data_IF_857115571693
#
_entry.id   IF_857115571693
#
_cell.length_a   1.000
_cell.length_b   1.000
_cell.length_c   1.000
_cell.angle_alpha   90.00
_cell.angle_beta   90.00
_cell.angle_gamma   90.00
#
_symmetry.space_group_name_H-M   'P 1'
#
loop_
_entity.id
_entity.type
_entity.pdbx_description
1 polymer ?
#
# COMPACT_ATOMS: atom_id res chain seq x y z
N UNK A 1 -3.79 2.05 55.95
CA UNK A 1 -4.68 1.38 56.36
C UNK A 1 -5.33 0.92 55.65
N UNK A 2 -5.01 -0.08 54.92
CA UNK A 2 -6.01 -1.30 53.50
C UNK A 2 -5.17 -1.68 52.60
N UNK A 3 -4.27 -3.13 52.94
CA UNK A 3 -4.05 -3.88 52.19
C UNK A 3 -4.85 -5.12 51.38
N UNK A 4 -4.42 -4.63 50.13
CA UNK A 4 -4.68 -5.94 49.34
C UNK A 4 -3.90 -6.24 47.93
N UNK A 5 -3.29 -7.00 47.45
CA UNK A 5 -2.78 -8.19 47.39
C UNK A 5 -3.34 -9.03 46.92
N UNK A 6 -3.24 -10.02 45.97
CA UNK A 6 -2.78 -11.10 44.92
C UNK A 6 -3.36 -10.53 43.76
N UNK A 7 -2.46 -10.87 42.22
CA UNK A 7 -2.03 -12.43 42.60
C UNK A 7 -1.79 -12.76 41.04
N UNK A 8 -1.02 -14.04 40.45
CA UNK A 8 -0.28 -13.95 39.51
C UNK A 8 -1.47 -15.37 38.57
N UNK A 9 -1.96 -14.94 37.80
CA UNK A 9 -2.40 -16.29 36.70
C UNK A 9 -1.35 -16.29 35.20
N UNK A 10 -0.46 -17.40 35.50
CA UNK A 10 0.54 -18.36 34.67
C UNK A 10 -0.85 -18.88 34.04
N UNK A 11 -0.93 -19.17 32.68
CA UNK A 11 -1.47 -20.57 31.74
C UNK A 11 -0.57 -20.20 30.89
N UNK A 12 0.09 -21.46 30.92
CA UNK A 12 0.86 -22.09 29.89
C UNK A 12 -0.41 -23.24 29.66
N UNK A 13 0.32 -23.39 28.05
CA UNK A 13 -0.86 -24.74 27.46
C UNK A 13 -0.01 -24.46 25.94
N UNK A 14 0.59 -25.22 25.06
CA UNK A 14 0.52 -26.38 25.13
C UNK A 14 0.91 -26.87 23.83
N UNK A 15 1.95 -27.63 23.70
CA UNK A 15 2.30 -28.21 22.72
C UNK A 15 1.43 -29.38 21.89
N UNK A 16 1.68 -28.97 20.99
CA UNK A 16 0.75 -30.08 20.04
C UNK A 16 1.77 -30.20 18.62
N UNK A 17 2.07 -30.86 18.48
CA UNK A 17 3.11 -31.43 17.39
C UNK A 17 1.99 -32.83 16.89
N UNK A 18 1.36 -32.64 15.50
CA UNK A 18 1.16 -33.70 14.48
C UNK A 18 1.40 -33.39 13.37
N UNK A 19 2.49 -34.40 12.72
CA UNK A 19 2.63 -33.95 11.76
C UNK A 19 1.15 -34.62 10.51
N UNK A 20 1.35 -34.47 9.25
CA UNK A 20 0.79 -35.02 7.90
C UNK A 20 1.45 -34.92 6.72
N UNK A 21 1.98 -35.78 6.53
CA UNK A 21 2.80 -35.89 5.46
C UNK A 21 1.77 -36.51 4.56
N UNK A 22 1.52 -35.73 3.62
CA UNK A 22 0.69 -36.35 2.29
C UNK A 22 1.62 -36.07 0.82
N UNK A 23 1.91 -37.41 0.74
CA UNK A 23 2.54 -38.11 -0.54
C UNK A 23 1.19 -37.61 -1.49
N UNK A 24 1.14 -36.54 -2.23
CA UNK A 24 0.36 -36.78 -3.71
C UNK A 24 1.03 -37.33 -4.82
N UNK A 25 0.54 -38.24 -5.79
CA UNK A 25 1.45 -39.16 -6.55
C UNK A 25 1.02 -38.03 -8.10
N UNK A 26 2.04 -38.32 -8.85
CA UNK A 26 2.23 -37.94 -10.38
C UNK A 26 1.12 -39.14 -10.92
N UNK A 27 0.46 -38.19 -11.58
CA UNK A 27 -0.41 -39.15 -12.85
C UNK A 27 -1.31 -37.94 -13.08
N UNK A 28 -1.43 -37.45 -14.83
CA UNK A 28 -1.37 -37.93 -15.63
C UNK A 28 -1.73 -37.24 -16.72
N UNK A 29 -0.85 -37.40 -17.85
CA UNK A 29 -0.81 -36.47 -19.35
C UNK A 29 -2.64 -36.73 -19.91
N UNK A 30 -3.14 -35.66 -20.02
CA UNK A 30 -4.23 -35.27 -21.64
C UNK A 30 -3.93 -34.24 -22.11
N UNK A 31 -3.22 -34.43 -22.98
CA UNK A 31 -3.18 -33.99 -24.29
C UNK A 31 -4.23 -33.60 -24.89
N UNK A 32 -5.50 -32.87 -24.66
CA UNK A 32 -6.58 -32.28 -25.99
C UNK A 32 -6.05 -31.33 -26.85
N UNK A 33 -5.84 -31.77 -27.57
CA UNK A 33 -5.63 -30.78 -29.07
C UNK A 33 -6.82 -31.33 -29.61
N UNK A 34 -7.72 -29.91 -29.42
CA UNK A 34 -9.34 -29.66 -30.59
C UNK A 34 -9.05 -28.33 -30.79
N UNK A 35 -9.24 -28.02 -31.84
CA UNK A 35 -10.05 -26.73 -32.69
C UNK A 35 -9.16 -25.49 -32.59
N UNK A 36 -8.50 -25.69 -33.53
CA UNK A 36 -8.08 -23.96 -34.80
C UNK A 36 -9.73 -24.15 -35.16
N UNK A 37 -10.19 -23.07 -34.28
CA UNK A 37 -11.15 -21.83 -34.53
C UNK A 37 -10.40 -20.83 -35.15
N UNK A 38 -9.85 -20.08 -36.56
CA UNK A 38 -9.56 -19.12 -37.41
C UNK A 38 -10.87 -18.30 -36.71
N UNK A 39 -10.81 -17.58 -35.79
CA UNK A 39 -11.84 -16.50 -35.46
C UNK A 39 -10.43 -15.25 -35.63
N UNK A 40 -10.85 -14.45 -36.94
CA UNK A 40 -10.15 -13.60 -37.34
C UNK A 40 -10.35 -12.06 -36.37
N UNK A 41 -9.86 -12.39 -35.20
CA UNK A 41 -10.11 -11.57 -34.02
C UNK A 41 -9.13 -10.02 -34.59
N UNK A 42 -9.47 -9.34 -34.45
CA UNK A 42 -9.20 -7.82 -34.69
C UNK A 42 -7.98 -7.78 -33.63
N UNK A 43 -6.88 -6.96 -33.77
CA UNK A 43 -5.65 -7.44 -33.28
C UNK A 43 -5.71 -6.01 -32.38
N UNK A 44 -6.45 -5.88 -31.39
CA UNK A 44 -6.54 -4.91 -30.49
C UNK A 44 -5.21 -5.26 -29.56
N UNK A 45 -4.63 -4.15 -29.16
CA UNK A 45 -3.45 -4.26 -28.32
C UNK A 45 -4.38 -4.27 -27.02
N UNK A 46 -3.12 -5.51 -26.29
CA UNK A 46 -3.51 -5.56 -24.48
C UNK A 46 -4.14 -3.99 -23.96
N UNK A 47 -4.53 -4.05 -23.14
CA UNK A 47 -4.74 -2.92 -22.67
C UNK A 47 -3.85 -2.54 -21.74
N UNK A 48 -3.35 -1.26 -21.57
CA UNK A 48 -1.95 -0.92 -20.61
C UNK A 48 -2.43 -1.34 -19.16
N UNK A 49 -0.81 -2.09 -18.88
CA UNK A 49 -1.12 -2.29 -17.40
C UNK A 49 -1.86 -1.13 -16.41
N UNK A 50 -2.22 -1.40 -15.29
CA UNK A 50 -2.47 -0.35 -14.04
C UNK A 50 -1.20 0.20 -13.68
N UNK A 51 -1.07 1.59 -13.50
CA UNK A 51 -0.20 2.07 -12.97
C UNK A 51 0.14 3.14 -11.83
N UNK A 52 0.42 3.99 -11.30
CA UNK A 52 -0.06 4.86 -10.31
C UNK A 52 1.33 5.43 -10.15
N UNK A 53 1.28 7.02 -9.82
CA UNK A 53 2.00 7.90 -9.49
C UNK A 53 1.82 8.54 -8.30
N UNK A 54 3.20 8.76 -7.60
CA UNK A 54 3.19 9.03 -6.31
C UNK A 54 3.35 10.88 -5.83
N UNK A 55 2.93 11.82 -5.64
CA UNK A 55 3.30 12.90 -5.57
C UNK A 55 3.11 13.55 -3.86
N UNK A 56 4.19 14.53 -3.37
CA UNK A 56 3.91 15.37 -1.98
C UNK A 56 3.76 16.33 -2.33
N UNK A 57 3.37 16.86 -1.52
CA UNK A 57 3.25 18.72 -0.62
C UNK A 57 2.81 18.90 0.31
N UNK A 58 2.87 19.81 0.59
CA UNK A 58 2.38 20.49 2.69
C UNK A 58 1.31 21.02 2.53
N UNK A 59 0.48 20.67 3.03
CA UNK A 59 -1.18 21.26 3.19
C UNK A 59 -1.19 22.68 3.96
N UNK A 60 0.00 23.10 4.08
CA UNK A 60 0.03 24.81 5.03
C UNK A 60 -0.09 25.44 3.86
N UNK A 61 -0.40 25.63 2.42
CA UNK A 61 -0.10 26.97 1.48
C UNK A 61 -1.63 27.10 1.08
N UNK A 62 -2.44 26.05 1.14
CA UNK A 62 -3.77 26.08 0.12
C UNK A 62 -3.65 25.46 -1.04
N UNK A 63 -2.76 25.33 -1.54
CA UNK A 63 -2.30 24.66 -3.06
C UNK A 63 -1.23 23.76 -3.04
N UNK A 64 -1.91 22.34 -2.87
CA UNK A 64 -0.49 21.61 -3.17
C UNK A 64 0.03 21.56 -4.10
N UNK A 65 1.71 22.26 -4.03
CA UNK A 65 3.06 22.18 -4.94
C UNK A 65 3.50 21.22 -4.75
N UNK A 66 3.44 19.92 -5.65
CA UNK A 66 4.10 18.84 -5.96
C UNK A 66 5.55 19.01 -5.38
N UNK A 67 6.89 18.33 -4.56
CA UNK A 67 8.04 18.96 -3.95
C UNK A 67 8.21 17.65 -3.71
N UNK A 68 9.94 17.24 -3.55
CA UNK A 68 10.33 15.81 -2.98
C UNK A 68 10.87 16.11 -1.89
N UNK A 69 11.01 16.96 -1.37
CA UNK A 69 11.77 17.53 -0.03
C UNK A 69 11.44 18.67 0.51
N UNK A 70 10.94 18.58 1.94
CA UNK A 70 10.44 19.51 3.05
C UNK A 70 11.31 19.40 3.96
N UNK A 71 11.25 20.77 4.78
CA UNK A 71 11.69 21.25 5.92
C UNK A 71 10.86 21.17 7.48
N UNK A 72 11.55 20.37 8.16
CA UNK A 72 10.06 19.47 8.79
C UNK A 72 9.91 20.96 10.20
N UNK A 73 10.65 22.10 9.80
CA UNK A 73 10.60 23.34 10.43
C UNK A 73 9.19 23.83 9.79
N UNK A 74 8.82 23.93 8.76
CA UNK A 74 7.85 24.60 7.87
C UNK A 74 6.59 23.30 7.64
N UNK A 75 7.13 22.27 7.44
CA UNK A 75 6.06 21.31 6.97
C UNK A 75 4.66 21.20 7.73
N UNK A 76 3.81 21.35 7.52
CA UNK A 76 1.99 21.23 8.42
C UNK A 76 2.18 19.67 8.32
N UNK A 77 1.91 19.23 7.25
CA UNK A 77 1.27 17.77 6.97
C UNK A 77 1.86 17.46 5.52
N UNK A 78 2.78 16.33 5.46
CA UNK A 78 2.83 15.85 3.96
C UNK A 78 1.44 15.29 3.59
N UNK A 79 1.05 15.24 2.80
CA UNK A 79 0.28 15.33 1.76
C UNK A 79 0.52 14.05 0.60
N UNK A 80 0.27 13.31 0.59
CA UNK A 80 0.67 11.73 -0.24
C UNK A 80 -0.48 11.34 -1.08
N UNK A 81 -0.39 12.43 -2.70
CA UNK A 81 -1.33 11.94 -3.42
C UNK A 81 -1.15 10.67 -4.75
N UNK A 82 -1.66 9.74 -5.11
CA UNK A 82 -1.99 8.60 -5.41
C UNK A 82 -2.70 8.80 -6.66
N UNK A 83 -2.10 9.29 -8.01
CA UNK A 83 -2.87 9.09 -8.73
C UNK A 83 -2.93 7.79 -10.20
N UNK A 84 -3.93 7.42 -9.76
CA UNK A 84 -3.98 5.77 -10.40
C UNK A 84 -4.50 6.11 -12.08
N UNK A 85 -3.82 5.06 -12.61
CA UNK A 85 -4.03 5.22 -14.21
C UNK A 85 -4.49 3.85 -14.92
N UNK A 86 -5.30 3.64 -16.21
CA UNK A 86 -5.59 2.19 -16.25
C UNK A 86 -6.28 1.55 -15.46
N UNK A 87 -6.85 1.86 -14.20
CA UNK A 87 -7.42 1.05 -13.84
C UNK A 87 -8.42 0.13 -14.41
N UNK A 88 -8.80 -1.36 -14.24
CA UNK A 88 -10.13 -2.17 -14.66
C UNK A 88 -11.46 -1.44 -13.93
N UNK A 89 -12.26 -1.84 -14.47
CA UNK A 89 -14.00 -2.41 -13.89
C UNK A 89 -13.89 -3.06 -12.68
N UNK A 90 -14.36 -2.60 -11.38
CA UNK A 90 -14.69 -3.68 -10.20
C UNK A 90 -14.50 -2.66 -9.12
N UNK A 91 -14.43 -3.55 -8.30
CA UNK A 91 -13.71 -3.10 -6.83
C UNK A 91 -12.35 -3.37 -6.38
N UNK A 92 -11.50 -2.46 -6.06
CA UNK A 92 -10.05 -2.58 -5.91
C UNK A 92 -10.02 -2.15 -4.30
N UNK A 93 -9.00 -2.34 -3.83
CA UNK A 93 -8.03 -2.04 -2.51
C UNK A 93 -6.29 -1.11 -2.65
N UNK A 94 -6.25 0.04 -2.01
CA UNK A 94 -5.65 0.42 -2.65
C UNK A 94 -4.70 0.36 -0.85
N UNK A 95 -3.50 -0.26 -0.69
CA UNK A 95 -2.74 -0.37 0.62
C UNK A 95 -1.66 0.96 0.26
N UNK A 96 -1.70 2.09 1.35
CA UNK A 96 -0.44 2.78 1.44
C UNK A 96 0.33 2.62 2.29
N UNK A 97 1.85 2.56 2.23
CA UNK A 97 3.17 2.17 3.23
C UNK A 97 3.24 3.49 3.46
N UNK A 98 3.87 4.39 4.71
CA UNK A 98 4.59 5.21 4.99
C UNK A 98 5.79 4.29 5.51
N UNK A 99 6.80 4.22 5.20
CA UNK A 99 8.10 4.31 5.59
C UNK A 99 9.15 5.22 6.40
N UNK A 100 9.46 4.71 7.58
CA UNK A 100 10.53 6.06 8.13
C UNK A 100 12.08 5.59 7.92
N UNK A 101 12.94 6.49 7.97
CA UNK A 101 14.26 6.59 7.05
C UNK A 101 15.22 5.41 7.78
N UNK A 102 15.00 4.75 8.88
CA UNK A 102 15.24 3.73 9.38
C UNK A 102 14.67 2.06 8.74
N UNK A 103 13.93 2.51 7.52
CA UNK A 103 13.47 1.54 6.88
C UNK A 103 11.83 0.82 7.76
N UNK A 104 11.78 1.35 9.06
CA UNK A 104 10.46 0.84 9.44
C UNK A 104 9.52 1.06 9.00
N UNK A 105 8.25 0.32 9.21
CA UNK A 105 6.77 0.96 9.22
C UNK A 105 6.32 2.58 10.33
N UNK A 106 6.22 3.27 9.49
CA UNK A 106 5.52 4.54 10.22
C UNK A 106 4.01 4.10 10.15
N UNK A 107 3.43 4.18 9.09
CA UNK A 107 1.88 3.92 9.06
C UNK A 107 1.68 3.25 8.02
N UNK A 108 -0.01 2.97 8.07
CA UNK A 108 0.05 2.09 7.08
C UNK A 108 -1.68 2.18 6.39
N UNK A 109 -2.28 2.72 5.82
CA UNK A 109 -3.91 2.79 5.45
C UNK A 109 -4.19 2.00 4.50
N UNK A 110 -5.57 1.88 4.72
CA UNK A 110 -6.23 0.66 3.21
C UNK A 110 -7.84 1.69 3.25
N UNK A 111 -7.27 1.70 1.59
CA UNK A 111 -9.01 1.93 1.36
C UNK A 111 -9.22 1.50 0.00
N UNK A 112 -10.70 1.20 -0.12
CA UNK A 112 -11.28 0.31 -1.29
C UNK A 112 -12.39 1.59 -1.93
N UNK A 113 -11.99 1.31 -3.12
CA UNK A 113 -12.83 2.03 -4.13
C UNK A 113 -13.66 1.57 -5.46
N UNK A 114 -14.72 1.41 -6.12
CA UNK A 114 -15.34 1.18 -6.81
C UNK A 114 -14.88 2.28 -8.43
N UNK A 115 -14.56 1.05 -9.30
CA UNK A 115 -14.37 1.70 -10.72
C UNK A 115 -15.94 1.07 -12.00
N UNK A 116 -17.15 2.06 -11.81
CA UNK A 116 -17.89 1.45 -12.28
C UNK A 116 -17.96 1.58 -13.87
N UNK A 117 -17.36 1.89 -14.60
CA UNK A 117 -17.03 2.00 -16.18
C UNK A 117 -15.39 2.17 -16.31
N UNK A 118 -15.32 1.91 -17.73
CA UNK A 118 -14.10 2.54 -18.33
C UNK A 118 -13.83 3.94 -18.41
N UNK A 119 -14.66 4.68 -18.54
CA UNK A 119 -14.20 6.09 -18.55
C UNK A 119 -13.87 6.58 -17.22
N UNK A 120 -13.53 5.60 -15.99
CA UNK A 120 -13.38 6.15 -14.72
C UNK A 120 -12.02 5.57 -14.62
N UNK A 121 -11.31 4.92 -15.52
CA UNK A 121 -9.83 4.38 -15.25
C UNK A 121 -9.15 4.67 -14.41
N UNK A 122 -8.84 6.57 -14.60
CA UNK A 122 -7.81 7.32 -13.82
C UNK A 122 -8.76 7.69 -12.20
N UNK A 123 -8.29 7.87 -11.13
CA UNK A 123 -8.57 7.92 -10.44
C UNK A 123 -7.28 8.52 -9.06
N UNK A 124 -7.63 9.80 -8.44
CA UNK A 124 -6.53 10.35 -7.32
C UNK A 124 -6.90 9.98 -5.95
N UNK A 125 -6.23 9.89 -5.02
CA UNK A 125 -6.73 9.16 -3.94
C UNK A 125 -5.39 9.98 -3.04
N UNK A 126 -6.07 10.95 -1.57
CA UNK A 126 -5.42 11.50 -0.95
C UNK A 126 -5.18 11.30 0.21
N UNK A 127 -3.87 10.89 0.77
CA UNK A 127 -3.62 10.60 2.26
C UNK A 127 -3.00 11.83 2.71
N UNK A 128 -3.12 12.46 4.05
CA UNK A 128 -2.38 13.54 4.56
C UNK A 128 -1.59 12.97 6.26
N UNK A 129 -0.01 12.41 6.50
CA UNK A 129 0.27 12.24 7.25
C UNK A 129 0.67 13.42 8.27
N UNK A 130 0.30 13.92 9.69
CA UNK A 130 0.65 15.14 10.63
C UNK A 130 2.50 15.20 10.75
N UNK A 131 3.02 16.17 10.30
CA UNK A 131 3.94 16.69 10.57
C UNK A 131 4.59 17.37 12.22
N UNK A 132 3.64 19.07 11.47
CA UNK A 132 3.60 19.84 12.63
C UNK A 132 2.81 19.57 13.63
N UNK A 133 3.74 19.61 15.08
CA UNK A 133 3.56 18.67 16.58
C UNK A 133 3.25 17.74 16.62
N UNK A 134 3.66 16.75 15.96
CA UNK A 134 3.01 15.46 15.85
C UNK A 134 4.80 14.43 15.88
N UNK A 135 4.44 13.28 15.88
CA UNK A 135 5.87 12.65 16.31
C UNK A 135 6.79 13.01 15.39
N UNK A 136 6.54 13.13 14.44
CA UNK A 136 8.01 12.98 13.41
C UNK A 136 8.35 14.18 13.86
N UNK A 137 7.99 15.74 13.74
CA UNK A 137 8.36 16.98 13.83
C UNK A 137 8.99 16.96 15.35
N UNK A 138 8.55 16.18 16.59
CA UNK A 138 9.01 16.02 18.07
C UNK A 138 10.02 15.40 18.37
N UNK A 139 10.34 13.67 17.24
CA UNK A 139 11.32 13.49 17.18
C UNK A 139 12.72 13.62 16.00
N UNK A 140 12.22 14.69 15.78
CA UNK A 140 12.97 14.88 14.97
C UNK A 140 13.64 14.32 13.67
N UNK A 141 12.67 13.59 13.24
CA UNK A 141 12.68 12.11 12.23
C UNK A 141 12.87 12.51 10.48
N UNK A 142 14.05 13.23 10.24
CA UNK A 142 14.78 13.60 9.27
C UNK A 142 15.42 12.21 8.15
N UNK A 143 15.23 12.81 7.48
CA UNK A 143 16.12 11.56 6.11
C UNK A 143 14.83 11.15 5.09
N UNK A 144 15.19 10.46 4.50
CA UNK A 144 14.67 9.90 3.69
C UNK A 144 13.54 8.83 3.80
N UNK A 145 12.46 9.64 3.64
CA UNK A 145 10.73 8.40 3.83
C UNK A 145 10.46 7.83 2.60
N UNK A 146 10.39 6.70 2.60
CA UNK A 146 9.42 6.28 1.33
C UNK A 146 8.29 5.87 1.61
N UNK A 147 7.71 5.95 0.36
CA UNK A 147 5.57 5.50 0.48
C UNK A 147 5.38 4.36 -1.03
N UNK A 148 4.88 3.70 -0.32
CA UNK A 148 4.79 2.49 -1.14
C UNK A 148 3.55 2.05 -1.33
N UNK A 149 2.92 1.66 -2.54
CA UNK A 149 1.73 1.68 -2.80
C UNK A 149 1.34 0.58 -3.51
N UNK A 150 0.09 -0.66 -3.24
CA UNK A 150 0.02 -1.34 -4.05
C UNK A 150 -1.69 -1.75 -4.07
N UNK A 151 -1.99 -2.70 -5.28
CA UNK A 151 -3.49 -1.89 -5.13
C UNK A 151 -3.55 -3.88 -5.57
N UNK A 152 -5.08 -3.98 -4.56
CA UNK A 152 -5.72 -5.56 -4.47
C UNK A 152 -4.06 -6.88 -4.38
N UNK A 153 -3.60 -6.04 -3.59
CA UNK A 153 -2.33 -6.87 -2.90
C UNK A 153 -1.08 -7.12 -3.49
N UNK A 154 -1.29 -6.54 -4.60
CA UNK A 154 0.32 -6.06 -5.93
C UNK A 154 0.71 -5.29 -5.73
N UNK A 155 1.78 -5.00 -5.64
CA UNK A 155 3.10 -3.48 -5.55
C UNK A 155 2.89 -3.20 -6.28
N UNK A 156 2.39 -1.79 -6.88
CA UNK A 156 2.79 -1.24 -7.99
C UNK A 156 3.56 -0.30 -8.18
N UNK A 157 3.92 0.81 -7.08
CA UNK A 157 5.13 1.67 -7.42
C UNK A 157 5.01 2.20 -6.04
N UNK A 158 6.51 2.93 -5.60
CA UNK A 158 7.39 3.62 -4.59
C UNK A 158 7.96 4.66 -4.63
N UNK A 159 7.66 5.68 -3.91
CA UNK A 159 8.33 7.17 -4.21
C UNK A 159 9.13 7.38 -2.46
N UNK A 160 10.22 8.20 -3.20
CA UNK A 160 10.84 8.75 -1.76
C UNK A 160 11.05 10.25 -1.08
N UNK A 161 10.71 10.67 -0.19
CA UNK A 161 10.81 12.06 -0.27
C UNK A 161 11.70 12.60 0.96
N UNK A 162 12.37 13.48 0.69
CA UNK A 162 13.20 13.95 1.94
C UNK A 162 12.68 15.09 2.69
N UNK A 163 12.80 14.43 3.77
CA UNK A 163 12.48 15.36 4.99
C UNK A 163 14.24 15.94 5.97
N UNK A 164 14.02 17.16 5.71
CA UNK A 164 15.00 18.09 6.39
C UNK A 164 14.95 18.35 7.28
N UNK A 165 15.95 19.06 8.19
CA UNK A 165 15.65 19.49 9.34
C UNK A 165 14.98 21.15 9.37
#
# INVERSE_FOLDING_TARGET
MYTEKRGPARRAWGSGLLGCAVLCLVAGFSACQTGMTSGSGGGGNPPPPTDATISFCDDGEGTCTPATSFSVASLRDLVINVNWENLSTGNHTQMLEVLQPSGGLYQASQSSFLVSDASQSSLTMTRSVPVAGAWISQRRMTGEWSVRVSLDGKAITSQTVQITP
#
